data_IF_775933991464
#
_entry.id   IF_775933991464
#
_cell.length_a   1.000
_cell.length_b   1.000
_cell.length_c   1.000
_cell.angle_alpha   90.00
_cell.angle_beta   90.00
_cell.angle_gamma   90.00
#
_symmetry.space_group_name_H-M   'P 1'
#
loop_
_entity.id
_entity.type
_entity.pdbx_description
1 polymer ?
#
# COMPACT_ATOMS: atom_id res chain seq x y z
N UNK A 1 -0.72 -31.74 14.05
CA UNK A 1 0.66 -31.72 13.57
C UNK A 1 0.83 -31.14 12.18
N UNK A 2 1.13 -29.85 11.47
CA UNK A 2 0.34 -29.53 10.29
C UNK A 2 1.96 -29.07 10.17
N UNK A 3 3.29 -29.66 9.74
CA UNK A 3 4.21 -29.26 10.07
C UNK A 3 5.00 -29.48 8.83
N UNK A 4 4.45 -29.81 7.60
CA UNK A 4 4.66 -30.55 6.31
C UNK A 4 4.65 -29.12 5.64
N UNK A 5 3.35 -28.75 5.24
CA UNK A 5 2.93 -27.67 4.51
C UNK A 5 3.31 -26.34 4.67
N UNK A 6 3.64 -26.30 5.87
CA UNK A 6 5.05 -24.82 6.05
C UNK A 6 6.15 -24.46 5.20
N UNK A 7 6.89 -25.89 5.56
CA UNK A 7 8.66 -26.20 4.87
C UNK A 7 8.54 -25.75 3.24
N UNK A 8 7.34 -26.65 2.61
CA UNK A 8 7.01 -26.74 1.44
C UNK A 8 6.72 -25.24 0.82
N UNK A 9 5.84 -24.65 1.53
CA UNK A 9 5.29 -23.27 0.78
C UNK A 9 6.51 -22.23 1.22
N UNK A 10 7.29 -21.93 1.96
CA UNK A 10 8.37 -21.44 2.33
C UNK A 10 9.87 -21.38 1.32
N UNK A 11 9.80 -22.63 0.97
CA UNK A 11 10.44 -23.05 -0.30
C UNK A 11 10.48 -22.72 -1.40
N UNK A 12 9.06 -22.98 -2.11
CA UNK A 12 9.02 -22.39 -3.02
C UNK A 12 8.13 -20.97 -3.55
N UNK A 13 8.18 -20.31 -2.18
CA UNK A 13 8.08 -18.68 -2.38
C UNK A 13 9.31 -18.30 -2.72
N UNK A 14 10.21 -18.73 -1.50
CA UNK A 14 11.69 -18.39 -1.53
C UNK A 14 12.44 -18.68 -3.37
N UNK A 15 12.14 -19.56 -3.95
CA UNK A 15 12.71 -19.65 -5.24
C UNK A 15 11.72 -18.42 -6.01
N UNK A 16 10.69 -18.92 -5.93
CA UNK A 16 9.99 -18.06 -6.81
C UNK A 16 10.40 -16.19 -6.62
N UNK A 17 10.72 -15.87 -4.90
CA UNK A 17 11.06 -14.78 -4.84
C UNK A 17 12.47 -13.96 -5.33
N UNK A 18 13.44 -15.31 -5.49
CA UNK A 18 14.72 -14.83 -6.49
C UNK A 18 14.82 -15.11 -7.71
N UNK A 19 13.30 -15.83 -8.25
CA UNK A 19 13.72 -15.59 -9.42
C UNK A 19 12.89 -14.33 -10.19
N UNK A 20 11.70 -13.56 -9.26
CA UNK A 20 11.95 -12.28 -9.51
C UNK A 20 12.39 -11.44 -9.08
N UNK A 21 13.48 -11.40 -8.28
CA UNK A 21 15.20 -10.32 -7.77
C UNK A 21 15.55 -10.50 -9.27
N UNK A 22 15.82 -11.79 -9.58
CA UNK A 22 17.02 -11.79 -11.07
C UNK A 22 16.27 -10.97 -12.17
N UNK A 23 15.03 -10.89 -12.24
CA UNK A 23 14.13 -10.33 -12.88
C UNK A 23 14.42 -8.84 -13.12
N UNK A 24 15.30 -8.17 -11.88
CA UNK A 24 14.91 -6.70 -11.12
C UNK A 24 13.56 -5.89 -10.92
N UNK A 25 12.65 -7.03 -11.31
CA UNK A 25 11.19 -6.23 -10.34
C UNK A 25 11.29 -6.28 -8.77
N UNK A 26 11.07 -5.09 -8.48
CA UNK A 26 11.02 -4.42 -7.41
C UNK A 26 9.58 -5.13 -6.73
N UNK A 27 9.41 -5.84 -5.12
CA UNK A 27 8.55 -6.84 -4.98
C UNK A 27 7.75 -5.77 -3.80
N UNK A 28 6.79 -5.93 -3.68
CA UNK A 28 6.40 -4.81 -2.73
C UNK A 28 6.10 -6.39 -1.19
N UNK A 29 5.62 -5.78 0.15
CA UNK A 29 5.27 -6.50 1.05
C UNK A 29 3.94 -7.33 0.81
N UNK A 30 3.05 -6.83 -0.17
CA UNK A 30 1.60 -6.77 -0.45
C UNK A 30 2.05 -8.11 -1.63
N UNK A 31 2.85 -8.07 -2.23
CA UNK A 31 2.64 -8.88 -3.47
C UNK A 31 3.56 -10.47 -3.03
N UNK A 32 3.98 -9.78 -2.10
CA UNK A 32 4.89 -11.12 -1.52
C UNK A 32 3.78 -12.16 -0.76
N UNK A 33 3.28 -11.63 -0.23
CA UNK A 33 1.43 -12.20 0.79
C UNK A 33 0.63 -12.39 0.14
N UNK A 34 0.02 -11.65 -0.77
CA UNK A 34 -0.64 -12.39 -2.04
C UNK A 34 -0.22 -13.79 -2.71
N UNK A 35 0.93 -13.39 -2.90
CA UNK A 35 2.09 -14.91 -3.57
C UNK A 35 1.99 -16.11 -2.43
N UNK A 36 2.19 -15.98 -1.20
CA UNK A 36 2.41 -16.97 -0.12
C UNK A 36 0.79 -17.55 0.01
N UNK A 37 -0.54 -16.82 0.08
CA UNK A 37 -1.63 -17.22 -0.44
C UNK A 37 -2.13 -17.86 -1.36
N UNK A 38 -1.46 -17.70 -2.63
CA UNK A 38 -1.50 -18.31 -3.96
C UNK A 38 -0.77 -19.82 -4.02
N UNK A 39 0.11 -19.85 -3.52
CA UNK A 39 1.22 -20.84 -3.13
C UNK A 39 0.44 -22.35 -1.75
N UNK A 40 -0.13 -21.10 -0.92
CA UNK A 40 -0.99 -21.85 0.01
C UNK A 40 -1.39 -22.86 -0.37
N UNK A 41 -2.86 -22.16 -1.02
CA UNK A 41 -3.69 -22.66 -1.66
C UNK A 41 -3.69 -23.91 -2.71
N UNK A 42 -2.93 -23.40 -3.43
CA UNK A 42 -1.97 -24.37 -5.17
C UNK A 42 -1.67 -25.51 -4.21
N UNK A 43 -0.89 -25.32 -2.96
CA UNK A 43 -0.22 -26.52 -2.48
C UNK A 43 -1.34 -27.36 -1.45
N UNK A 44 -2.73 -27.02 -1.41
CA UNK A 44 -3.61 -27.88 -0.53
C UNK A 44 -2.97 -27.51 0.79
N UNK A 45 -2.81 -26.16 1.01
CA UNK A 45 -2.19 -25.87 2.77
C UNK A 45 -3.65 -25.63 3.41
N UNK A 46 -3.34 -24.92 4.70
CA UNK A 46 -4.53 -24.66 5.61
C UNK A 46 -5.43 -23.38 5.49
N UNK A 47 -6.80 -23.43 5.32
CA UNK A 47 -7.63 -22.32 4.80
C UNK A 47 -7.75 -21.09 5.89
N UNK A 48 -6.77 -21.44 6.75
CA UNK A 48 -6.43 -20.67 7.94
C UNK A 48 -5.20 -19.87 8.28
N UNK A 49 -4.82 -20.59 6.65
CA UNK A 49 -3.56 -20.01 6.78
C UNK A 49 -3.64 -18.49 6.33
N UNK A 50 -2.72 -17.52 7.61
CA UNK A 50 -2.67 -16.04 7.39
C UNK A 50 -1.25 -15.62 6.52
N UNK A 51 -1.11 -15.05 5.36
CA UNK A 51 0.15 -14.41 5.09
C UNK A 51 0.26 -13.19 5.77
N UNK A 52 0.29 -13.14 7.47
CA UNK A 52 -0.09 -12.13 8.38
C UNK A 52 1.50 -11.19 8.40
N UNK A 53 1.68 -10.17 9.18
CA UNK A 53 3.15 -9.52 9.20
C UNK A 53 4.19 -10.56 9.82
N UNK A 54 3.21 -11.15 10.93
CA UNK A 54 4.40 -11.72 11.93
C UNK A 54 4.98 -12.94 11.08
N UNK A 55 4.11 -13.82 10.15
CA UNK A 55 4.38 -14.58 9.32
C UNK A 55 5.43 -14.52 8.44
N UNK A 56 5.54 -13.09 8.04
CA UNK A 56 6.48 -12.25 6.42
C UNK A 56 7.39 -11.90 7.34
N UNK A 57 7.70 -11.34 8.66
CA UNK A 57 9.04 -11.32 9.06
C UNK A 57 9.50 -12.22 9.69
N UNK A 58 9.06 -13.13 9.78
CA UNK A 58 9.59 -15.03 10.20
C UNK A 58 10.33 -15.14 9.05
N UNK A 59 9.44 -15.06 7.69
CA UNK A 59 9.82 -15.58 6.39
C UNK A 59 11.63 -14.81 6.04
N UNK A 60 10.98 -13.62 5.82
CA UNK A 60 12.19 -12.76 5.61
C UNK A 60 13.78 -12.83 6.64
N UNK A 61 13.08 -13.26 8.25
CA UNK A 61 14.37 -13.52 8.55
C UNK A 61 15.16 -14.79 8.05
N UNK A 62 14.42 -16.02 7.81
CA UNK A 62 15.19 -17.49 7.60
C UNK A 62 15.27 -17.43 6.20
N UNK A 63 15.70 -16.66 5.47
CA UNK A 63 16.21 -15.84 4.47
C UNK A 63 16.68 -15.05 4.30
N UNK A 64 17.25 -14.63 5.01
CA UNK A 64 18.29 -13.26 5.35
C UNK A 64 17.71 -12.42 4.04
N UNK A 65 16.38 -11.90 4.25
CA UNK A 65 15.68 -10.91 3.11
C UNK A 65 15.85 -9.37 3.83
N UNK A 66 16.76 -8.43 3.50
CA UNK A 66 16.81 -7.35 4.59
C UNK A 66 15.70 -6.80 4.19
N UNK A 67 15.28 -6.42 5.24
CA UNK A 67 13.59 -4.96 5.39
C UNK A 67 14.12 -3.57 5.12
N UNK A 68 14.41 -3.62 3.57
CA UNK A 68 14.48 -2.30 3.01
C UNK A 68 12.53 -1.91 3.57
N UNK A 69 13.26 -0.63 4.26
CA UNK A 69 11.99 -0.16 4.66
C UNK A 69 11.10 0.83 3.27
N UNK A 70 10.60 -0.30 3.01
CA UNK A 70 9.95 0.60 1.46
C UNK A 70 8.95 1.15 2.40
N UNK A 71 9.37 2.73 3.26
CA UNK A 71 8.39 3.45 3.55
C UNK A 71 7.86 4.26 2.28
N UNK A 72 6.85 4.40 1.89
CA UNK A 72 6.34 5.12 0.60
C UNK A 72 6.76 5.25 -0.93
N UNK A 73 8.13 5.79 -1.07
CA UNK A 73 8.35 6.37 -2.26
C UNK A 73 10.17 6.26 -2.19
N UNK A 74 10.80 5.34 -1.82
CA UNK A 74 12.62 5.84 -1.51
C UNK A 74 13.27 4.50 -2.32
N UNK A 75 12.59 4.47 -3.79
CA UNK A 75 13.21 3.01 -4.73
C UNK A 75 14.19 3.54 -5.54
N UNK A 76 14.26 5.24 -5.68
CA UNK A 76 14.93 6.03 -6.66
C UNK A 76 15.05 7.51 -6.05
N UNK A 77 15.58 8.14 -5.06
CA UNK A 77 15.43 9.51 -5.32
C UNK A 77 16.78 9.84 -5.58
N UNK A 78 16.60 10.65 -6.74
CA UNK A 78 17.40 11.50 -7.43
C UNK A 78 17.78 12.41 -6.52
N UNK A 79 19.45 12.07 -5.95
CA UNK A 79 19.85 13.09 -4.82
C UNK A 79 20.41 14.66 -6.04
N UNK A 80 20.34 14.36 -6.91
CA UNK A 80 21.15 15.42 -7.54
C UNK A 80 19.81 16.12 -7.74
N UNK A 81 18.74 16.01 -8.31
CA UNK A 81 17.87 16.12 -8.51
C UNK A 81 16.54 17.12 -7.70
N UNK A 82 17.30 16.25 -6.14
CA UNK A 82 16.57 16.74 -5.18
C UNK A 82 17.41 18.10 -4.71
N UNK A 83 19.08 18.09 -4.64
CA UNK A 83 19.57 19.32 -4.65
C UNK A 83 19.42 20.19 -5.14
N UNK A 84 18.75 20.14 -6.75
CA UNK A 84 19.05 21.14 -7.90
C UNK A 84 17.28 21.73 -7.70
N UNK A 85 16.39 20.64 -7.19
CA UNK A 85 14.90 21.49 -6.37
C UNK A 85 15.04 22.44 -5.25
N UNK A 86 16.15 21.84 -4.46
CA UNK A 86 16.15 22.82 -2.89
C UNK A 86 16.71 24.29 -3.48
N UNK A 87 17.64 24.49 -4.91
CA UNK A 87 18.27 25.74 -4.79
C UNK A 87 17.10 26.54 -5.50
N UNK A 88 16.69 25.95 -6.30
CA UNK A 88 15.41 26.53 -7.39
C UNK A 88 14.20 27.00 -5.90
N UNK A 89 13.80 26.23 -5.26
CA UNK A 89 12.84 26.42 -4.36
C UNK A 89 13.43 27.75 -3.30
N UNK A 90 14.33 27.60 -3.43
CA UNK A 90 15.30 29.00 -2.27
C UNK A 90 15.34 30.12 -3.08
N UNK A 91 15.50 29.90 -4.43
CA UNK A 91 15.32 31.43 -4.94
C UNK A 91 13.89 31.58 -5.63
N UNK A 92 12.99 30.96 -5.36
CA UNK A 92 11.31 30.96 -6.15
C UNK A 92 11.00 31.96 -4.58
N UNK A 93 11.53 31.39 -2.80
CA UNK A 93 11.03 31.75 -2.28
C UNK A 93 11.50 33.41 -2.07
N UNK A 94 12.70 33.84 -2.34
CA UNK A 94 13.29 34.75 -2.16
C UNK A 94 12.68 36.06 -3.09
N UNK A 95 12.81 35.43 -4.62
CA UNK A 95 12.45 36.52 -5.79
C UNK A 95 10.65 36.60 -4.86
N UNK A 96 10.14 35.79 -4.93
CA UNK A 96 8.64 35.84 -4.56
C UNK A 96 8.27 36.59 -2.78
N UNK A 97 9.01 36.63 -2.14
CA UNK A 97 9.47 36.81 -0.75
C UNK A 97 8.26 36.00 0.14
N UNK A 98 8.39 34.84 -0.23
CA UNK A 98 7.02 34.15 0.11
C UNK A 98 7.54 33.95 1.65
N UNK A 99 6.38 33.73 2.80
CA UNK A 99 6.60 33.64 3.79
C UNK A 99 6.20 32.29 4.12
N UNK A 100 6.40 31.38 5.50
CA UNK A 100 6.33 30.12 5.55
C UNK A 100 4.85 29.96 5.58
N UNK A 101 3.70 30.37 6.30
CA UNK A 101 2.59 30.52 6.39
C UNK A 101 1.89 30.39 4.93
N UNK A 102 2.93 30.35 3.67
CA UNK A 102 2.45 30.42 2.15
C UNK A 102 2.94 29.30 1.44
N UNK A 103 3.60 28.66 2.05
CA UNK A 103 4.60 27.24 1.22
C UNK A 103 3.50 25.86 2.07
N UNK A 104 2.66 25.06 1.22
CA UNK A 104 1.74 23.86 1.40
C UNK A 104 2.42 23.19 0.38
N UNK A 105 2.59 21.70 1.11
CA UNK A 105 3.29 20.59 0.32
C UNK A 105 1.73 19.79 0.22
N UNK A 106 1.29 19.22 -0.90
CA UNK A 106 0.35 18.53 -1.66
C UNK A 106 1.34 17.02 -1.53
N UNK A 107 0.79 16.16 -1.11
CA UNK A 107 1.25 14.45 -1.50
C UNK A 107 0.48 14.37 -2.72
N UNK A 108 -0.60 14.65 -2.94
CA UNK A 108 -1.33 13.92 -3.75
C UNK A 108 -2.79 14.95 -4.05
N UNK A 109 -2.52 14.80 -5.63
CA UNK A 109 -3.92 15.46 -6.26
C UNK A 109 -4.97 14.55 -7.11
N UNK A 110 -6.34 13.80 -6.66
CA UNK A 110 -6.90 12.99 -7.24
C UNK A 110 -7.92 14.10 -8.22
N UNK A 111 -8.26 13.79 -9.46
CA UNK A 111 -8.92 14.36 -10.13
C UNK A 111 -10.39 13.02 -10.24
N UNK A 112 -11.43 13.50 -9.40
CA UNK A 112 -12.70 13.27 -10.07
C UNK A 112 -13.57 13.81 -11.15
N UNK A 113 -13.73 12.95 -12.32
CA UNK A 113 -14.15 13.67 -13.19
C UNK A 113 -15.52 12.76 -13.56
N UNK A 114 -16.82 13.10 -13.33
CA UNK A 114 -17.80 12.19 -13.69
C UNK A 114 -18.09 11.61 -12.39
N UNK A 115 -17.23 11.96 -11.64
CA UNK A 115 -18.10 11.17 -10.31
C UNK A 115 -19.42 11.36 -9.60
N UNK A 116 -20.85 10.80 -9.91
CA UNK A 116 -21.80 11.24 -9.59
C UNK A 116 -21.74 10.63 -7.38
N UNK A 117 -22.30 11.54 -7.16
CA UNK A 117 -22.39 11.64 -5.55
C UNK A 117 -23.32 10.20 -5.35
N UNK A 118 -23.22 9.40 -4.28
CA UNK A 118 -23.47 8.13 -4.42
C UNK A 118 -24.72 8.59 -3.07
N UNK A 119 -25.02 9.54 -2.91
CA UNK A 119 -25.98 9.80 -1.83
C UNK A 119 -26.93 11.02 -2.14
N UNK A 120 -27.93 10.25 -2.77
CA UNK A 120 -29.60 10.84 -3.03
C UNK A 120 -30.06 10.95 -1.56
N UNK A 121 -30.27 12.47 -1.17
CA UNK A 121 -30.67 12.77 -0.11
C UNK A 121 -32.30 12.25 -0.02
N UNK A 122 -32.69 11.25 0.14
CA UNK A 122 -34.63 10.44 0.53
C UNK A 122 -34.74 11.01 1.57
N UNK A 123 -35.57 12.16 1.46
CA UNK A 123 -36.38 12.80 2.06
C UNK A 123 -37.31 11.61 3.11
N UNK A 124 -37.43 11.88 4.62
CA UNK A 124 -37.60 11.09 5.59
C UNK A 124 -39.38 11.57 5.39
N UNK A 125 -39.96 10.34 4.72
CA UNK A 125 -41.23 10.23 4.64
C UNK A 125 -41.59 9.28 5.58
N UNK A 126 -41.95 9.75 6.91
CA UNK A 126 -42.20 9.79 8.72
C UNK A 126 -43.46 10.40 8.81
N UNK A 127 -44.61 9.95 9.16
CA UNK A 127 -45.32 10.73 9.86
C UNK A 127 -46.14 11.64 9.73
N UNK A 128 -46.89 12.03 8.82
CA UNK A 128 -48.23 12.44 8.98
C UNK A 128 -49.69 11.84 8.58
N UNK A 129 -49.70 10.24 9.30
CA UNK A 129 -50.76 9.72 9.40
C UNK A 129 -51.47 9.46 10.73
N UNK A 130 -51.63 10.21 11.44
CA UNK A 130 -52.61 10.07 12.56
C UNK A 130 -53.10 11.95 13.02
N UNK A 131 -53.86 12.61 12.00
CA UNK A 131 -54.82 13.77 12.42
C UNK A 131 -55.93 13.26 11.54
N UNK A 132 -57.14 12.63 11.76
CA UNK A 132 -58.23 12.52 11.29
C UNK A 132 -59.17 11.11 11.96
N UNK A 133 -59.76 11.11 12.96
CA UNK A 133 -60.80 10.10 13.40
C UNK A 133 -60.83 10.89 14.94
N UNK A 134 -61.73 11.22 15.49
CA UNK A 134 -62.90 11.37 16.19
C UNK A 134 -63.30 13.12 16.01
#
# INVERSE_FOLDING_TARGET
MKCANNKELNNVLYKWFIRKRSEEVSLSLIMIQQKALNFNCKLGGSKEFQASSGWLEKFKNRHGIPQLSIVGEKLSSDIEAGNSFIAELQDLIVKKQLCADQIYNCHETGLYWRALPTKTLAEKMKLLLQAGKR
#
